data_IF_908678271286
#
_entry.id   IF_908678271286
#
_cell.length_a   1.000
_cell.length_b   1.000
_cell.length_c   1.000
_cell.angle_alpha   90.00
_cell.angle_beta   90.00
_cell.angle_gamma   90.00
#
_symmetry.space_group_name_H-M   'P 1'
#
loop_
_entity.id
_entity.type
_entity.pdbx_description
1 polymer ?
#
# COMPACT_ATOMS: atom_id res chain seq x y z
N UNK A 1 20.86 -14.08 3.11
CA UNK A 1 19.78 -13.41 3.41
C UNK A 1 20.19 -12.06 2.21
N UNK A 2 19.51 -12.05 1.23
CA UNK A 2 19.19 -10.74 0.22
C UNK A 2 19.50 -9.25 1.32
N UNK A 3 20.54 -8.64 0.85
CA UNK A 3 20.15 -7.18 1.33
C UNK A 3 19.30 -6.52 0.76
N UNK A 4 17.74 -6.32 1.54
CA UNK A 4 16.72 -5.27 1.51
C UNK A 4 17.50 -4.06 0.27
N UNK A 5 16.46 -4.18 -1.16
CA UNK A 5 16.86 -3.15 -1.60
C UNK A 5 16.52 -1.57 -0.91
N UNK A 6 15.21 -1.30 -0.02
CA UNK A 6 14.48 -0.22 0.54
C UNK A 6 14.20 -0.86 1.63
N UNK A 7 14.51 -0.24 2.60
CA UNK A 7 13.46 -0.52 4.46
C UNK A 7 13.09 0.28 5.03
N UNK A 8 12.13 0.80 5.79
CA UNK A 8 11.81 1.60 6.14
C UNK A 8 10.52 1.05 7.36
N UNK A 9 10.05 1.95 7.74
CA UNK A 9 9.02 1.68 8.97
C UNK A 9 7.51 2.46 8.68
N UNK A 10 6.80 1.38 8.93
CA UNK A 10 4.92 2.36 8.39
C UNK A 10 4.86 2.14 9.52
N UNK A 11 4.13 3.57 10.10
CA UNK A 11 2.95 3.43 11.38
C UNK A 11 1.67 4.25 11.04
N UNK A 12 0.82 4.27 12.04
CA UNK A 12 -0.28 4.58 12.46
C UNK A 12 -1.18 4.51 11.22
N UNK A 13 -1.40 3.06 11.04
CA UNK A 13 -2.06 2.50 9.48
C UNK A 13 -3.72 3.07 9.98
N UNK A 14 -4.14 4.10 8.75
CA UNK A 14 -6.08 3.88 8.54
C UNK A 14 -6.19 3.13 7.35
N UNK A 15 -6.76 2.38 7.48
CA UNK A 15 -7.36 1.48 6.73
C UNK A 15 -8.97 1.73 6.58
N UNK A 16 -9.46 2.23 5.39
CA UNK A 16 -10.54 1.95 4.50
C UNK A 16 -11.13 0.87 3.71
N UNK A 17 -11.70 -0.47 3.89
CA UNK A 17 -12.17 -0.89 3.41
C UNK A 17 -13.71 -1.68 2.68
N UNK A 18 -13.64 -1.93 1.25
CA UNK A 18 -14.87 -1.83 0.82
C UNK A 18 -14.95 -2.92 -0.65
N UNK A 19 -16.38 -3.34 -0.34
CA UNK A 19 -16.39 -4.66 -1.36
C UNK A 19 -16.42 -3.75 -2.74
N UNK A 20 -15.74 -4.34 -4.19
CA UNK A 20 -15.90 -3.74 -5.48
C UNK A 20 -16.31 -4.85 -6.29
N UNK A 21 -16.63 -4.21 -7.36
CA UNK A 21 -17.15 -5.11 -8.43
C UNK A 21 -15.79 -5.84 -9.40
N UNK A 22 -15.94 -7.15 -9.33
CA UNK A 22 -14.41 -7.14 -10.14
C UNK A 22 -14.04 -6.60 -11.68
N UNK A 23 -15.35 -6.24 -11.98
CA UNK A 23 -15.20 -5.46 -13.28
C UNK A 23 -14.31 -3.94 -13.15
N UNK A 24 -14.60 -3.74 -12.15
CA UNK A 24 -13.82 -2.00 -12.05
C UNK A 24 -12.18 -2.85 -11.71
N UNK A 25 -12.26 -3.41 -11.21
CA UNK A 25 -10.68 -4.02 -11.11
C UNK A 25 -9.88 -4.93 -11.81
N UNK A 26 -10.62 -5.08 -13.12
CA UNK A 26 -10.09 -5.92 -14.12
C UNK A 26 -9.28 -5.20 -14.89
N UNK A 27 -9.22 -3.95 -15.45
CA UNK A 27 -8.22 -3.27 -16.31
C UNK A 27 -7.13 -3.10 -15.51
N UNK A 28 -7.37 -3.14 -14.73
CA UNK A 28 -5.92 -2.65 -13.46
C UNK A 28 -5.04 -4.37 -13.32
N UNK A 29 -5.51 -5.67 -13.81
CA UNK A 29 -5.03 -6.52 -13.02
C UNK A 29 -3.89 -6.86 -14.10
N UNK A 30 -2.64 -7.07 -13.49
CA UNK A 30 -1.81 -8.19 -14.24
C UNK A 30 -1.55 -9.19 -14.87
N UNK A 31 -1.23 -9.33 -15.73
CA UNK A 31 -0.90 -10.29 -16.43
C UNK A 31 -0.53 -11.69 -15.67
N UNK A 32 -0.95 -12.62 -15.52
CA UNK A 32 -0.73 -14.06 -14.86
C UNK A 32 -1.37 -13.80 -13.05
N UNK A 33 -2.06 -12.74 -13.13
CA UNK A 33 -2.56 -12.52 -11.47
C UNK A 33 -3.49 -12.66 -11.91
N UNK A 34 -4.42 -13.23 -10.71
CA UNK A 34 -5.55 -13.48 -10.19
C UNK A 34 -6.35 -12.48 -9.09
N UNK A 35 -7.33 -12.19 -8.98
CA UNK A 35 -8.35 -11.31 -7.69
C UNK A 35 -8.01 -12.54 -6.87
N UNK A 36 -7.89 -11.85 -5.64
CA UNK A 36 -7.95 -12.83 -4.57
C UNK A 36 -8.85 -12.40 -3.35
N UNK A 37 -10.04 -13.45 -3.38
CA UNK A 37 -11.60 -13.33 -3.25
C UNK A 37 -11.83 -13.47 -1.29
N UNK A 38 -12.05 -12.45 -0.91
CA UNK A 38 -12.53 -12.76 0.90
C UNK A 38 -13.99 -12.95 0.69
N UNK A 39 -14.66 -14.28 1.09
CA UNK A 39 -15.95 -15.15 0.88
C UNK A 39 -16.56 -14.84 -0.35
N UNK A 40 -15.73 -14.45 -1.46
CA UNK A 40 -16.13 -14.88 -2.73
C UNK A 40 -16.31 -13.28 -3.45
N UNK A 41 -16.13 -12.00 -2.42
CA UNK A 41 -16.36 -10.70 -3.00
C UNK A 41 -14.53 -10.20 -3.33
N UNK A 42 -14.83 -9.00 -4.07
CA UNK A 42 -13.37 -8.38 -4.25
C UNK A 42 -13.36 -7.49 -3.43
N UNK A 43 -12.29 -7.10 -2.54
CA UNK A 43 -11.79 -6.02 -2.03
C UNK A 43 -10.65 -4.43 -2.05
N UNK A 44 -11.42 -3.78 -2.05
CA UNK A 44 -10.48 -2.31 -2.53
C UNK A 44 -9.75 -1.86 -0.81
N UNK A 45 -8.74 -1.28 -0.44
CA UNK A 45 -8.46 0.04 0.49
C UNK A 45 -7.73 0.55 0.13
N UNK A 46 -8.29 1.70 0.61
CA UNK A 46 -7.71 3.18 1.18
C UNK A 46 -6.83 3.71 1.97
N UNK A 47 -5.37 3.25 2.20
CA UNK A 47 -4.35 3.14 3.45
C UNK A 47 -3.56 4.39 3.30
N UNK A 48 -3.92 5.08 4.79
CA UNK A 48 -3.21 6.18 4.78
C UNK A 48 -2.41 5.66 5.89
N UNK A 49 -0.75 6.21 5.68
CA UNK A 49 0.09 5.66 7.06
C UNK A 49 1.12 6.55 7.16
N UNK A 50 2.13 6.55 8.19
CA UNK A 50 3.12 7.27 8.36
C UNK A 50 4.31 6.63 7.58
N UNK A 51 5.25 6.99 6.36
CA UNK A 51 6.56 6.28 6.14
C UNK A 51 7.26 6.84 6.81
N UNK A 52 8.62 5.86 7.55
CA UNK A 52 9.01 6.73 8.54
C UNK A 52 10.87 5.70 8.36
N UNK A 53 12.06 6.76 8.20
CA UNK A 53 12.96 5.95 8.34
C UNK A 53 13.92 5.51 7.23
N UNK A 54 13.30 6.27 6.05
CA UNK A 54 13.30 5.45 4.55
C UNK A 54 14.50 5.38 4.47
N UNK A 55 15.74 3.74 3.99
CA UNK A 55 17.07 3.92 3.01
C UNK A 55 16.79 3.07 2.12
N UNK A 56 17.56 3.30 1.35
CA UNK A 56 18.05 2.53 -0.08
C UNK A 56 19.44 1.93 -0.26
N UNK A 57 19.20 0.78 -0.38
CA UNK A 57 20.53 -0.33 -0.01
C UNK A 57 21.43 0.04 0.98
N UNK A 58 20.78 0.68 2.18
CA UNK A 58 21.13 1.17 3.75
C UNK A 58 21.71 2.55 3.80
N UNK A 59 21.43 3.05 2.83
CA UNK A 59 21.81 4.44 2.92
C UNK A 59 20.24 5.27 2.64
N UNK A 60 20.72 6.42 4.22
CA UNK A 60 19.38 7.04 4.60
C UNK A 60 18.86 7.81 3.64
N UNK A 61 17.70 8.33 3.63
CA UNK A 61 17.01 9.25 1.64
C UNK A 61 17.12 10.65 2.88
N UNK A 62 18.21 11.05 3.33
CA UNK A 62 18.34 12.56 3.91
C UNK A 62 17.07 13.34 2.91
N UNK A 63 16.36 13.95 3.62
CA UNK A 63 15.36 14.85 2.97
C UNK A 63 13.83 14.17 2.79
N UNK A 64 14.03 13.15 2.62
CA UNK A 64 12.41 12.16 2.25
C UNK A 64 12.62 11.03 3.11
N UNK A 65 13.07 11.08 4.55
CA UNK A 65 13.26 9.69 5.10
C UNK A 65 11.44 9.51 5.68
N UNK A 66 10.92 10.26 5.74
CA UNK A 66 9.47 10.84 6.82
C UNK A 66 8.30 11.28 5.84
N UNK A 67 7.49 10.75 5.66
CA UNK A 67 6.54 11.67 5.00
C UNK A 67 4.73 10.45 5.27
N UNK A 68 3.68 11.41 4.90
CA UNK A 68 2.71 10.56 4.69
C UNK A 68 2.37 9.84 3.98
N UNK A 69 1.84 8.75 3.41
CA UNK A 69 1.58 8.21 1.89
C UNK A 69 -0.19 7.99 1.99
N UNK A 70 -0.76 7.93 0.74
CA UNK A 70 -2.13 7.25 0.49
C UNK A 70 -1.99 6.65 -0.28
N UNK A 71 -2.29 5.12 -0.16
CA UNK A 71 -2.28 4.03 -1.55
C UNK A 71 -3.63 3.48 -1.26
N UNK A 72 -4.56 3.69 -3.19
CA UNK A 72 -5.86 2.84 -3.16
C UNK A 72 -4.89 1.66 -4.15
N UNK A 73 -5.42 0.16 -3.12
CA UNK A 73 -5.24 -0.90 -3.80
C UNK A 73 -6.12 -2.02 -3.96
N UNK A 74 -5.77 -3.01 -5.00
CA UNK A 74 -7.00 -4.30 -4.49
C UNK A 74 -5.87 -5.42 -4.28
N UNK A 75 -6.78 -6.37 -3.99
CA UNK A 75 -5.84 -8.26 -3.31
C UNK A 75 -5.83 -8.94 -5.04
N UNK A 76 -4.83 -9.56 -4.77
CA UNK A 76 -4.29 -10.29 -5.99
C UNK A 76 -3.98 -11.62 -5.06
N UNK A 77 -3.43 -12.90 -6.08
CA UNK A 77 -2.74 -13.59 -5.60
C UNK A 77 -1.96 -14.40 -7.11
N UNK A 78 -1.01 -15.08 -7.13
CA UNK A 78 -0.40 -15.53 -8.30
C UNK A 78 -0.28 -17.05 -7.70
N UNK A 79 -0.92 -17.86 -8.33
CA UNK A 79 -0.04 -19.42 -7.77
C UNK A 79 1.54 -19.92 -8.97
N UNK A 80 2.47 -20.43 -8.49
CA UNK A 80 3.64 -20.25 -8.78
C UNK A 80 4.26 -21.87 -8.48
N UNK A 81 4.13 -22.38 -9.01
CA UNK A 81 5.21 -23.98 -8.07
C UNK A 81 4.83 -24.60 -7.38
N UNK A 82 3.12 -24.10 -6.75
CA UNK A 82 2.56 -24.95 -5.84
C UNK A 82 2.31 -24.17 -5.00
N UNK A 83 2.87 -22.85 -4.27
CA UNK A 83 2.87 -21.73 -3.45
C UNK A 83 2.30 -20.69 -4.31
N UNK A 84 1.20 -20.53 -3.24
CA UNK A 84 0.00 -18.97 -3.50
C UNK A 84 0.90 -17.70 -2.79
N UNK A 85 1.19 -17.17 -3.58
CA UNK A 85 1.92 -15.39 -3.36
C UNK A 85 1.05 -14.55 -3.48
N UNK A 86 0.31 -14.37 -2.17
CA UNK A 86 -0.79 -12.82 -1.42
C UNK A 86 0.09 -11.72 -2.24
N UNK A 87 -0.83 -10.82 -2.71
CA UNK A 87 -0.32 -9.46 -2.48
C UNK A 87 -1.40 -8.52 -3.02
N UNK A 88 -0.48 -7.11 -3.37
CA UNK A 88 -1.41 -6.01 -3.97
C UNK A 88 -1.56 -5.40 -5.12
N UNK A 89 -2.22 -5.13 -6.18
CA UNK A 89 -1.89 -4.63 -7.00
C UNK A 89 -2.35 -2.45 -6.55
N UNK A 90 -1.88 -1.43 -6.75
CA UNK A 90 -1.61 -0.31 -6.47
C UNK A 90 -2.92 0.36 -8.08
N UNK A 91 -3.92 0.62 -7.25
CA UNK A 91 -4.81 1.75 -8.36
C UNK A 91 -3.73 3.11 -8.75
N UNK A 92 -3.44 3.82 -7.53
CA UNK A 92 -2.95 5.05 -7.05
C UNK A 92 -2.16 5.08 -5.90
N UNK A 93 -1.32 5.34 -5.89
CA UNK A 93 -0.04 5.67 -4.51
C UNK A 93 0.46 7.20 -5.02
N UNK A 94 -0.29 7.97 -3.49
CA UNK A 94 -0.10 9.27 -3.22
C UNK A 94 1.14 9.79 -2.22
N UNK A 95 2.04 10.58 -2.44
CA UNK A 95 3.17 11.45 -1.79
C UNK A 95 3.22 12.45 -1.86
N UNK A 96 3.95 13.32 -0.84
CA UNK A 96 4.57 14.68 -0.95
C UNK A 96 5.57 14.76 -2.11
N UNK A 97 6.31 13.69 -1.67
CA UNK A 97 7.72 13.66 -2.75
C UNK A 97 7.70 13.13 -4.41
N UNK A 98 8.09 14.22 -4.96
CA UNK A 98 8.05 14.03 -6.78
C UNK A 98 9.48 12.91 -6.38
N UNK A 99 10.60 13.07 -5.77
CA UNK A 99 11.70 12.10 -5.92
C UNK A 99 11.24 10.51 -5.79
N UNK A 100 10.58 10.41 -4.60
CA UNK A 100 10.02 9.10 -4.23
C UNK A 100 8.98 8.21 -5.18
N UNK A 101 7.66 9.09 -5.87
CA UNK A 101 6.80 8.73 -7.11
C UNK A 101 7.88 8.57 -8.42
N UNK A 102 9.17 9.32 -8.45
CA UNK A 102 10.01 9.47 -9.43
C UNK A 102 10.49 8.04 -9.77
N UNK A 103 11.43 7.43 -8.47
CA UNK A 103 11.63 6.38 -7.99
C UNK A 103 10.34 5.29 -8.30
N UNK A 104 9.83 5.17 -7.87
CA UNK A 104 8.44 4.86 -7.71
C UNK A 104 8.11 3.93 -9.29
N UNK A 105 7.34 4.80 -9.92
CA UNK A 105 7.65 4.92 -11.76
C UNK A 105 8.69 3.90 -12.26
N UNK A 106 9.53 4.60 -12.03
CA UNK A 106 10.99 4.40 -12.78
C UNK A 106 11.43 2.74 -12.47
N UNK A 107 11.18 1.91 -11.03
CA UNK A 107 11.79 1.59 -10.75
C UNK A 107 10.60 -0.27 -10.77
N UNK A 108 9.71 0.24 -10.40
CA UNK A 108 7.79 -0.32 -10.00
C UNK A 108 7.35 -0.50 -10.84
N UNK A 109 7.18 0.76 -11.58
CA UNK A 109 6.00 1.35 -12.73
C UNK A 109 4.63 1.56 -12.11
N UNK A 110 5.03 2.09 -10.76
CA UNK A 110 3.78 2.01 -10.10
C UNK A 110 2.89 3.66 -10.65
N UNK A 111 1.67 3.49 -10.28
CA UNK A 111 0.96 4.87 -10.51
C UNK A 111 0.88 5.51 -9.19
N UNK A 112 2.10 6.36 -9.36
CA UNK A 112 2.32 7.50 -8.11
C UNK A 112 1.68 8.58 -8.58
N UNK A 113 1.19 9.86 -7.59
CA UNK A 113 0.92 10.84 -7.53
C UNK A 113 1.40 11.71 -7.00
N UNK A 114 1.98 12.89 -7.06
CA UNK A 114 2.77 13.71 -6.19
C UNK A 114 1.48 14.42 -6.24
N UNK A 115 0.91 14.96 -4.11
CA UNK A 115 0.53 15.57 -4.04
C UNK A 115 0.51 16.67 -2.64
N UNK A 116 0.43 17.64 -2.65
CA UNK A 116 0.86 18.04 -1.66
C UNK A 116 -0.30 17.36 -0.65
N UNK A 117 0.52 17.13 0.51
CA UNK A 117 -0.52 16.36 2.05
C UNK A 117 0.36 16.57 3.19
N UNK A 118 -1.07 16.70 3.83
CA UNK A 118 -0.69 17.17 5.42
C UNK A 118 -1.13 15.46 6.41
N UNK A 119 -0.36 15.63 7.59
CA UNK A 119 -0.96 14.78 8.80
C UNK A 119 -1.31 14.76 10.29
N UNK A 120 -2.36 14.55 10.66
CA UNK A 120 -2.75 14.62 11.82
C UNK A 120 -2.11 13.41 12.82
N UNK A 121 -1.48 12.79 13.63
CA UNK A 121 -1.15 11.67 14.38
C UNK A 121 -1.21 12.03 15.84
N UNK A 122 -1.78 11.45 16.37
CA UNK A 122 -1.72 11.53 17.47
C UNK A 122 -2.08 10.15 18.88
N UNK A 123 -2.26 9.96 20.08
CA UNK A 123 -2.76 8.81 20.47
C UNK A 123 -4.57 8.47 20.39
N UNK A 124 -4.84 9.08 19.85
CA UNK A 124 -6.44 8.86 19.81
C UNK A 124 -6.40 8.63 18.58
N UNK A 125 -5.87 8.90 17.39
CA UNK A 125 -5.84 8.35 16.00
C UNK A 125 -5.05 9.07 15.50
N UNK A 126 -5.47 8.94 13.68
CA UNK A 126 -4.58 9.39 12.40
C UNK A 126 -5.14 9.91 11.35
N UNK A 127 -4.93 10.95 11.29
CA UNK A 127 -5.82 11.64 10.22
C UNK A 127 -4.58 11.98 8.70
N UNK A 128 -5.12 11.69 7.54
CA UNK A 128 -4.15 11.99 6.29
C UNK A 128 -4.94 12.88 5.77
N UNK A 129 -4.18 13.59 4.78
CA UNK A 129 -5.34 14.59 4.27
C UNK A 129 -4.28 14.40 2.88
N UNK A 130 -4.73 15.26 1.63
CA UNK A 130 -4.21 15.05 0.64
C UNK A 130 -4.60 16.92 -0.41
N UNK A 131 -4.40 17.34 -1.49
CA UNK A 131 -5.21 18.56 -1.58
C UNK A 131 -5.81 18.18 -3.44
N UNK A 132 -6.33 18.27 -3.32
CA UNK A 132 -7.25 18.30 -4.83
C UNK A 132 -7.96 19.16 -5.24
N UNK A 133 -7.32 19.84 -6.02
CA UNK A 133 -7.94 21.17 -6.47
C UNK A 133 -7.54 22.16 -5.41
N UNK A 134 -8.61 23.05 -5.18
CA UNK A 134 -8.42 24.10 -4.03
C UNK A 134 -9.15 23.38 -2.77
N UNK A 135 -9.42 21.78 -2.67
CA UNK A 135 -9.78 21.54 -1.19
C UNK A 135 -8.52 20.19 -0.90
N UNK A 136 -8.82 20.27 0.74
CA UNK A 136 -8.03 19.53 1.29
C UNK A 136 -9.06 18.36 1.52
N UNK A 137 -9.07 17.00 0.99
CA UNK A 137 -9.37 15.69 1.16
C UNK A 137 -8.84 14.75 2.03
N UNK A 138 -8.89 13.72 2.91
CA UNK A 138 -8.81 12.92 3.43
C UNK A 138 -9.43 11.62 4.42
N UNK A 139 -8.30 10.95 5.20
CA UNK A 139 -8.87 9.61 5.71
C UNK A 139 -8.23 9.43 7.01
N UNK A 140 -9.14 9.49 7.84
CA UNK A 140 -8.59 9.47 9.39
C UNK A 140 -9.52 8.41 10.53
N UNK A 141 -9.01 7.81 11.21
CA UNK A 141 -10.05 6.87 12.15
C UNK A 141 -9.64 7.79 13.23
N UNK A 142 -10.28 7.43 14.38
CA UNK A 142 -10.45 7.86 16.13
C UNK A 142 -10.22 6.45 16.61
N UNK A 143 -9.26 5.35 17.13
CA UNK A 143 -8.92 4.64 17.80
C UNK A 143 -10.21 4.53 19.30
N UNK A 144 -10.60 3.52 19.21
CA UNK A 144 -11.22 2.66 20.84
C UNK A 144 -11.24 1.12 21.28
N UNK A 145 -10.68 1.72 22.10
CA UNK A 145 -10.34 0.55 23.00
C UNK A 145 -8.88 -0.16 23.28
N UNK A 146 -8.35 -1.24 23.38
CA UNK A 146 -7.17 -1.68 24.19
C UNK A 146 -6.42 -2.36 22.64
N UNK A 147 -5.44 -2.19 22.13
CA UNK A 147 -4.58 -3.58 21.45
C UNK A 147 -5.50 -4.72 21.47
N UNK A 148 -5.67 -5.56 20.23
CA UNK A 148 -6.44 -6.84 19.89
C UNK A 148 -5.50 -7.32 19.17
N UNK A 149 -5.63 -9.07 18.74
CA UNK A 149 -5.84 -9.78 17.63
C UNK A 149 -6.38 -9.11 16.53
N UNK A 150 -5.84 -9.62 15.40
CA UNK A 150 -6.54 -9.48 14.29
C UNK A 150 -7.27 -10.78 14.19
N UNK A 151 -8.72 -10.05 13.69
CA UNK A 151 -9.51 -11.36 13.12
C UNK A 151 -8.70 -11.81 11.55
N UNK A 152 -9.72 -13.04 11.02
CA UNK A 152 -9.07 -13.72 9.61
C UNK A 152 -9.40 -12.27 8.51
N UNK A 153 -10.29 -11.66 8.70
CA UNK A 153 -10.76 -10.47 7.59
C UNK A 153 -9.36 -9.70 7.68
N UNK A 154 -8.90 -9.27 8.84
CA UNK A 154 -8.21 -8.19 8.93
C UNK A 154 -6.98 -8.58 8.76
N UNK A 155 -6.65 -10.15 8.91
CA UNK A 155 -5.75 -10.73 8.36
C UNK A 155 -5.56 -10.88 7.06
N UNK A 156 -6.48 -10.95 6.16
CA UNK A 156 -7.13 -11.01 5.01
C UNK A 156 -6.25 -9.59 4.49
N UNK A 157 -7.10 -8.85 4.63
CA UNK A 157 -6.47 -7.03 4.61
C UNK A 157 -5.51 -6.61 4.51
N UNK A 158 -4.67 -7.15 5.71
CA UNK A 158 -3.17 -6.60 5.66
C UNK A 158 -2.09 -7.39 5.66
N UNK A 159 -2.38 -8.71 5.72
CA UNK A 159 -0.64 -9.53 5.68
C UNK A 159 -0.53 -10.10 4.12
N UNK A 160 -0.10 -9.07 3.40
CA UNK A 160 -0.10 -9.21 1.60
C UNK A 160 1.90 -8.78 2.19
N UNK A 161 2.83 -10.06 1.47
CA UNK A 161 3.78 -9.80 1.09
C UNK A 161 4.55 -9.68 -0.24
N UNK A 162 3.56 -9.41 -0.83
CA UNK A 162 3.59 -9.30 -2.37
C UNK A 162 3.30 -7.92 -3.05
N UNK A 163 3.68 -7.50 -3.94
CA UNK A 163 3.43 -6.30 -5.03
C UNK A 163 3.16 -6.39 -6.19
N UNK A 164 2.32 -6.51 -6.81
CA UNK A 164 2.18 -6.80 -8.49
C UNK A 164 2.16 -5.51 -9.51
N UNK A 165 2.55 -5.54 -10.43
CA UNK A 165 2.52 -4.39 -11.16
C UNK A 165 2.84 -4.81 -12.57
N UNK A 166 1.66 -4.10 -13.26
CA UNK A 166 1.61 -4.24 -15.08
C UNK A 166 3.20 -3.45 -15.42
N UNK A 167 3.82 -3.93 -16.41
CA UNK A 167 5.02 -3.73 -16.70
C UNK A 167 4.52 -2.95 -18.46
N UNK A 168 5.57 -1.77 -18.95
CA UNK A 168 5.53 -1.23 -20.50
C UNK A 168 5.15 -2.40 -21.19
N UNK A 169 5.95 -3.59 -21.37
CA UNK A 169 5.40 -4.87 -22.30
C UNK A 169 4.38 -5.54 -21.84
N UNK A 170 3.48 -5.16 -20.94
CA UNK A 170 2.79 -6.25 -20.33
C UNK A 170 2.53 -7.25 -19.67
N UNK A 171 4.10 -7.48 -19.61
CA UNK A 171 4.16 -8.23 -18.25
C UNK A 171 4.15 -8.02 -16.93
N UNK A 172 4.15 -9.34 -16.15
CA UNK A 172 3.77 -8.75 -14.57
C UNK A 172 4.98 -8.45 -13.76
N UNK A 173 5.26 -7.36 -12.92
CA UNK A 173 6.81 -7.39 -12.21
C UNK A 173 5.59 -7.74 -10.67
N UNK A 174 6.69 -8.56 -10.39
CA UNK A 174 6.54 -8.67 -8.79
C UNK A 174 7.97 -8.61 -7.78
N UNK A 175 7.53 -8.25 -6.50
CA UNK A 175 8.41 -7.98 -5.66
C UNK A 175 7.77 -8.02 -4.07
N UNK A 176 8.83 -8.31 -3.64
CA UNK A 176 7.97 -8.76 -1.95
C UNK A 176 8.36 -7.86 -0.87
N UNK A 177 7.62 -7.94 0.00
CA UNK A 177 7.35 -6.13 0.99
C UNK A 177 7.44 -7.41 2.53
N UNK A 178 8.56 -7.77 2.75
CA UNK A 178 8.68 -8.18 4.14
C UNK A 178 8.56 -7.62 5.25
N UNK A 179 7.45 -7.57 6.19
CA UNK A 179 6.89 -6.78 7.22
C UNK A 179 6.48 -7.86 8.38
N UNK A 180 6.88 -7.65 9.46
CA UNK A 180 6.24 -8.24 10.76
C UNK A 180 5.07 -8.23 10.71
N UNK A 181 3.84 -8.93 11.72
CA UNK A 181 2.79 -9.08 11.12
C UNK A 181 1.69 -7.71 11.93
N UNK A 182 1.04 -7.27 11.45
CA UNK A 182 0.25 -5.52 12.31
C UNK A 182 -0.38 -5.77 13.37
N UNK A 183 0.08 -4.82 14.18
CA UNK A 183 -0.80 -4.69 15.61
C UNK A 183 -1.88 -3.69 14.89
N UNK A 184 -3.22 -4.16 15.90
CA UNK A 184 -4.57 -3.73 16.06
C UNK A 184 -5.22 -3.03 16.95
#
# INVERSE_FOLDING_TARGET
MARPFLTAAWRDLVLLNWRVEESLLTPYLPSGVELDRWEGDCWASLVGFRFLDMSVKGVPAFGYQDFPEINLRFYVKREMQGEVRRGVVFVQEMTPYQLVGWVARTLYNEPYATLPMRQKVNEEGALYELQLGEEWQGIGLKANGPWRDQNEMELFITEHYWGYNTQKNTDSMEYQVEHSIWRT
#
